data_IF_244932641663
#
_entry.id   IF_244932641663
#
_cell.length_a   1.000
_cell.length_b   1.000
_cell.length_c   1.000
_cell.angle_alpha   90.00
_cell.angle_beta   90.00
_cell.angle_gamma   90.00
#
_symmetry.space_group_name_H-M   'P 1'
#
loop_
_entity.id
_entity.type
_entity.pdbx_description
1 polymer ?
#
# COMPACT_ATOMS: atom_id res chain seq x y z
N UNK A 1 -31.22 -20.26 -43.37
CA UNK A 1 -30.18 -20.81 -42.92
C UNK A 1 -28.90 -19.82 -42.29
N UNK A 2 -28.70 -19.86 -41.11
CA UNK A 2 -28.34 -18.97 -39.70
C UNK A 2 -27.22 -20.32 -39.10
N UNK A 3 -25.99 -19.92 -40.08
CA UNK A 3 -24.74 -20.66 -39.80
C UNK A 3 -23.60 -19.69 -39.95
N UNK A 4 -23.50 -18.33 -38.99
CA UNK A 4 -22.41 -18.41 -39.19
C UNK A 4 -22.53 -17.25 -37.55
N UNK A 5 -22.53 -17.58 -36.38
CA UNK A 5 -22.59 -16.74 -34.69
C UNK A 5 -21.28 -17.87 -34.34
N UNK A 6 -21.45 -19.13 -33.95
CA UNK A 6 -20.00 -19.28 -33.48
C UNK A 6 -18.70 -19.13 -33.50
N UNK A 7 -18.42 -18.62 -34.71
CA UNK A 7 -17.11 -18.30 -35.21
C UNK A 7 -16.91 -16.90 -34.25
N UNK A 8 -17.98 -16.10 -34.33
CA UNK A 8 -17.61 -14.63 -33.49
C UNK A 8 -17.66 -14.66 -32.46
N UNK A 9 -18.59 -15.80 -31.50
CA UNK A 9 -18.69 -15.92 -30.28
C UNK A 9 -17.15 -16.53 -29.87
N UNK A 10 -16.37 -17.30 -30.61
CA UNK A 10 -15.13 -18.03 -30.23
C UNK A 10 -13.68 -16.63 -30.43
N UNK A 11 -14.02 -16.36 -30.83
CA UNK A 11 -13.25 -15.45 -31.28
C UNK A 11 -13.20 -14.20 -29.77
N UNK A 12 -14.20 -13.94 -29.73
CA UNK A 12 -14.83 -13.11 -28.38
C UNK A 12 -14.24 -13.86 -27.40
N UNK A 13 -14.57 -15.32 -27.23
CA UNK A 13 -13.91 -15.55 -25.92
C UNK A 13 -12.35 -15.87 -26.29
N UNK A 14 -11.70 -16.21 -27.04
CA UNK A 14 -10.09 -16.34 -27.00
C UNK A 14 -9.58 -15.01 -26.68
N UNK A 15 -10.63 -13.83 -27.49
CA UNK A 15 -9.87 -12.38 -26.82
C UNK A 15 -9.58 -12.24 -25.78
N UNK A 16 -10.89 -12.23 -25.06
CA UNK A 16 -11.32 -12.24 -23.27
C UNK A 16 -10.25 -13.13 -22.93
N UNK A 17 -10.12 -14.12 -22.66
CA UNK A 17 -9.15 -14.98 -22.59
C UNK A 17 -7.77 -14.56 -22.21
N UNK A 18 -7.09 -14.19 -23.41
CA UNK A 18 -5.84 -13.73 -23.44
C UNK A 18 -5.72 -12.51 -23.15
N UNK A 19 -6.69 -11.47 -22.46
CA UNK A 19 -6.74 -10.26 -21.76
C UNK A 19 -6.36 -10.66 -21.17
N UNK A 20 -7.40 -11.54 -20.22
CA UNK A 20 -7.40 -11.91 -18.53
C UNK A 20 -5.94 -12.65 -18.42
N UNK A 21 -5.66 -13.16 -19.04
CA UNK A 21 -4.39 -13.70 -19.07
C UNK A 21 -3.14 -13.13 -18.91
N UNK A 22 -2.95 -12.32 -20.18
CA UNK A 22 -2.07 -11.13 -19.82
C UNK A 22 -2.38 -10.10 -18.71
N UNK A 23 -2.96 -9.55 -18.75
CA UNK A 23 -3.47 -9.12 -17.15
C UNK A 23 -3.00 -9.55 -16.23
N UNK A 24 -3.56 -10.71 -15.87
CA UNK A 24 -2.99 -11.74 -15.47
C UNK A 24 -1.61 -11.81 -14.71
N UNK A 25 -0.88 -12.40 -15.39
CA UNK A 25 1.01 -12.04 -15.72
C UNK A 25 1.17 -11.41 -15.61
N UNK A 26 0.63 -9.50 -16.20
CA UNK A 26 1.46 -8.24 -15.47
C UNK A 26 1.04 -7.68 -14.40
N UNK A 27 -0.04 -8.75 -13.40
CA UNK A 27 -0.57 -7.91 -12.17
C UNK A 27 0.25 -9.50 -11.43
N UNK A 28 0.65 -10.57 -12.06
CA UNK A 28 1.65 -11.21 -10.62
C UNK A 28 2.82 -11.02 -10.70
N UNK A 29 3.48 -10.56 -11.97
CA UNK A 29 4.78 -10.29 -12.34
C UNK A 29 5.60 -8.80 -11.75
N UNK A 30 4.79 -7.77 -12.45
CA UNK A 30 5.39 -6.71 -12.58
C UNK A 30 4.64 -5.44 -11.50
N UNK A 31 3.48 -5.01 -11.68
CA UNK A 31 2.81 -3.81 -10.96
C UNK A 31 1.40 -4.20 -10.58
N UNK A 32 1.40 -4.26 -9.11
CA UNK A 32 -0.17 -4.58 -8.58
C UNK A 32 -0.62 -3.19 -8.29
N UNK A 33 -1.76 -2.94 -9.14
CA UNK A 33 -2.35 -1.58 -8.28
C UNK A 33 -3.41 -1.63 -7.18
N UNK A 34 -2.80 -0.87 -5.77
CA UNK A 34 -3.56 -0.19 -4.79
C UNK A 34 -4.31 0.72 -4.43
N UNK A 35 -5.70 0.94 -3.93
CA UNK A 35 -6.18 1.99 -3.59
C UNK A 35 -6.56 2.06 -1.86
N UNK A 36 -5.54 3.30 -1.45
CA UNK A 36 -5.41 3.48 -0.13
C UNK A 36 -6.69 4.22 0.81
N UNK A 37 -7.70 2.95 1.39
CA UNK A 37 -8.51 3.11 2.33
C UNK A 37 -8.56 3.71 3.52
N UNK A 38 -6.90 4.15 4.52
CA UNK A 38 -7.19 4.84 5.21
C UNK A 38 -5.89 5.88 5.53
N UNK A 39 -6.28 6.63 6.97
CA UNK A 39 -5.21 7.54 7.45
C UNK A 39 -3.87 7.69 7.80
N UNK A 40 -3.71 6.36 7.91
CA UNK A 40 -2.24 5.76 8.39
C UNK A 40 -1.09 6.27 7.84
N UNK A 41 -0.98 6.57 6.30
CA UNK A 41 -0.03 6.76 5.79
C UNK A 41 -0.15 8.57 5.38
N UNK A 42 -0.75 9.21 5.74
CA UNK A 42 -1.40 10.66 5.12
C UNK A 42 -0.47 11.55 4.96
N UNK A 43 0.84 11.54 5.83
CA UNK A 43 2.09 12.23 5.51
C UNK A 43 2.28 11.87 4.09
N UNK A 44 2.68 10.60 3.54
CA UNK A 44 2.97 10.45 2.29
C UNK A 44 1.69 9.81 1.06
N UNK A 45 0.92 9.28 1.51
CA UNK A 45 -0.02 8.48 0.86
C UNK A 45 -1.85 9.36 1.49
N UNK A 46 -2.36 9.63 1.08
CA UNK A 46 -3.57 10.32 1.31
C UNK A 46 -4.83 9.07 0.94
N UNK A 47 -5.86 9.41 1.81
CA UNK A 47 -7.00 8.60 1.23
C UNK A 47 -7.85 8.83 -0.21
N UNK A 48 -7.56 7.99 -0.55
CA UNK A 48 -8.02 7.99 -1.87
C UNK A 48 -6.74 7.40 -3.04
N UNK A 49 -5.88 7.95 -2.89
CA UNK A 49 -4.53 7.84 -3.66
C UNK A 49 -4.98 6.35 -4.03
N UNK A 50 -4.15 5.84 -5.43
CA UNK A 50 -4.35 5.05 -6.31
C UNK A 50 -2.50 4.97 -6.54
N UNK A 51 -1.85 3.39 -6.37
CA UNK A 51 -0.88 3.31 -6.56
C UNK A 51 -0.16 2.36 -7.14
N UNK A 52 0.93 2.02 -7.77
CA UNK A 52 1.20 0.38 -8.49
C UNK A 52 2.89 0.10 -7.39
N UNK A 53 2.44 -1.05 -7.12
CA UNK A 53 3.56 -1.77 -6.17
C UNK A 53 4.22 -2.16 -7.00
N UNK A 54 5.55 -2.04 -7.23
CA UNK A 54 6.53 -2.96 -7.99
C UNK A 54 6.51 -4.13 -7.01
N UNK A 55 6.10 -5.30 -7.74
CA UNK A 55 6.54 -6.80 -7.18
C UNK A 55 8.16 -7.66 -7.39
N UNK A 56 8.61 -7.05 -8.64
CA UNK A 56 9.90 -7.15 -8.97
C UNK A 56 10.86 -6.81 -7.55
N UNK A 57 11.02 -5.82 -7.09
CA UNK A 57 12.19 -5.11 -6.29
C UNK A 57 12.01 -5.91 -5.00
N UNK A 58 10.94 -6.63 -4.38
CA UNK A 58 11.13 -7.58 -3.32
C UNK A 58 10.90 -9.38 -3.79
N UNK A 59 11.18 -9.38 -4.92
CA UNK A 59 10.56 -10.57 -5.31
C UNK A 59 9.63 -11.42 -4.95
N UNK A 60 9.25 -12.29 -5.20
CA UNK A 60 8.15 -13.25 -5.36
C UNK A 60 7.62 -13.97 -4.07
N UNK A 61 6.72 -14.26 -3.77
CA UNK A 61 6.37 -14.76 -2.77
C UNK A 61 4.99 -15.82 -3.08
N UNK A 62 4.71 -16.52 -2.49
CA UNK A 62 3.27 -17.16 -2.63
C UNK A 62 1.85 -16.30 -2.71
N UNK A 63 1.90 -15.03 -2.04
CA UNK A 63 1.15 -13.91 -2.12
C UNK A 63 1.16 -13.13 -3.53
N UNK A 64 2.09 -13.20 -4.43
CA UNK A 64 2.41 -12.49 -5.73
C UNK A 64 1.48 -13.19 -6.64
N UNK A 65 0.73 -13.89 -6.61
CA UNK A 65 -0.57 -15.05 -7.16
C UNK A 65 -1.16 -14.47 -6.75
N UNK A 66 -2.63 -14.13 -7.83
CA UNK A 66 -4.09 -14.87 -7.07
C UNK A 66 -4.23 -16.02 -6.40
N UNK A 67 -4.89 -15.45 -5.11
CA UNK A 67 -5.71 -16.63 -4.36
C UNK A 67 -4.39 -17.32 -3.49
N UNK A 68 -3.17 -16.84 -3.16
CA UNK A 68 -1.65 -16.89 -2.87
C UNK A 68 -1.29 -18.51 -3.39
N UNK A 69 -1.60 -18.44 -5.11
CA UNK A 69 -1.71 -20.07 -5.59
C UNK A 69 0.21 -20.22 -5.83
N UNK A 70 0.76 -19.76 -5.66
CA UNK A 70 2.15 -19.46 -6.08
C UNK A 70 2.78 -20.66 -5.87
N UNK A 71 3.51 -21.85 -6.49
CA UNK A 71 4.36 -22.97 -5.34
C UNK A 71 5.33 -22.83 -5.15
N UNK A 72 5.55 -21.30 -4.32
CA UNK A 72 6.83 -20.51 -3.80
C UNK A 72 6.88 -20.80 -2.06
N UNK A 73 7.66 -21.50 -1.96
CA UNK A 73 8.12 -21.49 -0.55
C UNK A 73 9.18 -20.49 0.07
N UNK A 74 8.73 -19.47 -0.13
CA UNK A 74 9.57 -18.10 0.59
C UNK A 74 9.64 -16.86 -0.38
N UNK A 75 10.73 -16.36 -0.65
CA UNK A 75 10.64 -15.20 -1.56
C UNK A 75 11.67 -15.55 -2.44
N UNK A 76 11.42 -15.19 -4.03
CA UNK A 76 12.71 -15.85 -4.98
C UNK A 76 12.98 -14.24 -5.51
N UNK A 77 14.02 -14.08 -6.30
CA UNK A 77 14.47 -13.35 -7.28
C UNK A 77 14.45 -11.77 -6.30
N UNK A 78 14.35 -11.94 -4.87
CA UNK A 78 14.32 -10.45 -4.24
C UNK A 78 15.23 -9.53 -3.27
N UNK A 79 15.42 -8.36 -3.40
CA UNK A 79 16.33 -8.01 -2.62
C UNK A 79 15.73 -7.80 -1.18
N UNK A 80 16.39 -7.87 -0.18
CA UNK A 80 16.19 -6.83 1.05
C UNK A 80 15.79 -5.64 0.98
N UNK A 81 14.71 -5.25 1.51
CA UNK A 81 14.46 -3.94 1.56
C UNK A 81 14.99 -2.75 2.61
N UNK A 82 14.77 -1.50 1.84
CA UNK A 82 15.83 -1.04 2.51
C UNK A 82 14.85 0.17 3.49
N UNK A 83 15.48 0.84 4.48
CA UNK A 83 15.00 1.69 5.72
C UNK A 83 14.53 3.23 4.74
N UNK A 84 13.26 3.30 5.15
CA UNK A 84 12.35 4.81 4.41
C UNK A 84 11.49 3.79 3.60
N UNK A 85 11.70 2.61 2.99
CA UNK A 85 11.17 1.71 1.76
C UNK A 85 9.75 2.01 2.27
N UNK A 86 8.51 2.51 1.50
CA UNK A 86 7.51 2.34 1.33
C UNK A 86 6.66 0.94 0.92
N UNK A 87 6.55 -0.29 1.57
CA UNK A 87 6.18 -1.74 1.37
C UNK A 87 4.68 -1.87 1.61
N UNK A 88 4.37 -3.00 0.87
CA UNK A 88 3.09 -3.58 1.03
C UNK A 88 3.30 -5.14 1.21
N UNK A 89 2.95 -5.43 2.73
CA UNK A 89 3.25 -7.00 3.23
C UNK A 89 1.13 -7.22 3.47
N UNK A 90 1.12 -8.97 3.28
CA UNK A 90 0.22 -9.62 4.13
C UNK A 90 0.59 -9.57 5.82
N UNK A 91 -0.36 -8.89 6.16
CA UNK A 91 -0.65 -8.86 7.96
C UNK A 91 -0.72 -10.05 8.43
N UNK A 92 0.55 -10.66 9.46
CA UNK A 92 0.69 -11.95 9.81
C UNK A 92 -0.57 -12.69 10.39
N UNK A 93 -1.48 -12.06 11.25
CA UNK A 93 -2.61 -12.41 11.87
C UNK A 93 -3.81 -12.23 11.16
N UNK A 94 -4.13 -11.41 10.31
CA UNK A 94 -5.40 -10.08 9.65
C UNK A 94 -5.31 -11.04 8.17
N UNK A 95 -4.45 -11.08 7.58
CA UNK A 95 -4.39 -12.13 6.28
C UNK A 95 -4.40 -10.60 5.10
N UNK A 96 -5.01 -9.29 5.63
CA UNK A 96 -5.00 -8.28 5.09
C UNK A 96 -3.78 -7.36 4.32
N UNK A 97 -3.48 -6.65 3.67
CA UNK A 97 -2.68 -6.05 2.95
C UNK A 97 -2.64 -4.76 3.59
N UNK A 98 -1.08 -4.81 4.19
CA UNK A 98 -0.76 -3.24 4.93
C UNK A 98 0.39 -2.48 4.29
N UNK A 99 0.29 -1.13 3.95
CA UNK A 99 1.38 -0.14 3.33
C UNK A 99 1.72 0.30 4.48
N UNK A 100 3.05 0.20 4.84
CA UNK A 100 3.95 0.97 5.70
C UNK A 100 5.14 1.02 5.23
N UNK A 101 5.63 2.47 6.59
CA UNK A 101 7.49 2.59 5.77
C UNK A 101 7.87 1.15 6.51
N UNK A 102 8.69 1.21 6.38
CA UNK A 102 9.79 0.06 6.95
C UNK A 102 10.89 1.05 7.80
N UNK A 103 11.32 0.99 9.21
CA UNK A 103 11.71 1.59 9.98
C UNK A 103 12.87 1.24 10.47
N UNK A 104 12.55 -0.22 10.98
CA UNK A 104 13.75 -0.86 11.41
C UNK A 104 13.65 -2.00 10.76
N UNK A 105 14.68 -2.71 11.12
CA UNK A 105 15.92 -4.03 10.24
C UNK A 105 15.84 -4.70 11.39
N UNK A 106 15.77 -6.16 10.76
CA UNK A 106 16.27 -7.38 11.66
C UNK A 106 18.33 -6.31 12.36
N UNK A 107 17.80 -6.88 13.85
CA UNK A 107 19.32 -6.22 14.47
C UNK A 107 18.78 -5.17 15.29
N UNK A 108 18.10 -4.16 14.87
CA UNK A 108 17.76 -3.04 15.56
C UNK A 108 17.08 -2.86 16.53
N UNK A 109 17.57 -1.95 17.53
CA UNK A 109 16.63 -1.45 18.37
C UNK A 109 16.12 -0.22 18.02
N UNK A 110 14.26 -0.39 18.26
CA UNK A 110 13.48 0.80 18.11
C UNK A 110 13.30 1.49 19.50
N UNK A 111 13.61 2.59 19.49
CA UNK A 111 12.96 3.12 20.75
C UNK A 111 11.60 4.45 20.38
N UNK A 112 10.74 4.71 20.49
CA UNK A 112 10.45 6.50 21.15
C UNK A 112 10.56 7.37 22.32
N UNK A 113 10.68 8.01 22.38
CA UNK A 113 11.00 9.09 23.07
C UNK A 113 9.94 10.43 22.98
N UNK A 114 9.20 10.73 23.48
CA UNK A 114 8.74 12.23 23.69
C UNK A 114 8.13 12.58 22.32
N UNK A 115 7.41 11.69 21.12
CA UNK A 115 7.23 11.19 20.10
C UNK A 115 8.21 10.89 18.87
N UNK A 116 8.98 11.03 19.05
CA UNK A 116 10.69 11.07 18.33
C UNK A 116 11.04 9.74 18.95
N UNK A 117 11.06 8.83 16.95
CA UNK A 117 11.59 7.80 16.68
C UNK A 117 13.02 7.96 16.74
N UNK A 118 13.48 6.81 17.83
CA UNK A 118 15.22 6.61 17.90
C UNK A 118 15.29 4.87 17.11
N UNK A 119 16.55 5.30 16.04
CA UNK A 119 17.08 3.88 15.43
C UNK A 119 18.40 3.67 16.27
N UNK A 120 18.83 2.75 17.17
CA UNK A 120 20.09 2.16 17.93
C UNK A 120 20.83 3.34 18.65
N UNK A 121 19.66 4.18 18.93
CA UNK A 121 20.46 4.95 19.86
C UNK A 121 20.10 6.48 19.10
N UNK A 122 20.29 6.44 18.21
CA UNK A 122 20.29 7.92 17.68
C UNK A 122 19.26 8.62 16.65
N UNK A 123 18.43 9.12 16.70
CA UNK A 123 17.04 9.92 16.31
C UNK A 123 16.53 9.39 14.76
N UNK A 124 15.72 9.18 14.48
CA UNK A 124 15.51 8.72 12.96
C UNK A 124 15.32 10.46 12.25
N UNK A 125 16.08 10.58 11.07
CA UNK A 125 15.86 11.73 10.25
C UNK A 125 13.80 12.55 10.23
N UNK A 126 14.36 13.95 10.35
CA UNK A 126 13.06 14.22 9.94
C UNK A 126 13.16 15.85 9.65
N UNK A 127 12.89 15.92 8.27
CA UNK A 127 12.77 16.83 7.42
C UNK A 127 11.05 17.67 7.61
N UNK A 128 11.43 18.97 7.85
CA UNK A 128 9.68 19.72 8.45
C UNK A 128 9.28 19.94 7.28
N UNK A 129 8.30 19.32 7.03
CA UNK A 129 7.18 19.28 5.72
C UNK A 129 6.17 20.38 5.40
N UNK A 130 6.39 21.28 6.35
CA UNK A 130 5.65 21.80 6.51
C UNK A 130 3.86 21.69 7.28
N UNK A 131 3.04 22.54 7.37
CA UNK A 131 2.19 22.31 8.23
C UNK A 131 0.81 21.88 6.93
N UNK A 132 0.13 20.42 7.22
CA UNK A 132 -0.45 20.03 6.46
C UNK A 132 -2.30 20.73 7.24
N UNK A 133 -2.92 21.08 6.20
CA UNK A 133 -4.32 21.37 6.67
C UNK A 133 -5.46 20.47 6.45
N UNK A 134 -6.47 19.90 6.97
CA UNK A 134 -7.50 19.11 6.54
C UNK A 134 -8.65 19.68 7.43
N UNK A 135 -9.76 19.20 6.83
CA UNK A 135 -11.19 19.52 6.97
C UNK A 135 -11.59 18.55 8.24
N UNK A 136 -11.92 19.09 9.22
CA UNK A 136 -12.24 18.19 10.56
C UNK A 136 -13.57 17.58 9.76
N UNK A 137 -13.67 15.97 9.34
CA UNK A 137 -14.95 15.49 9.00
C UNK A 137 -14.42 13.81 8.91
N UNK A 138 -15.36 12.89 8.79
CA UNK A 138 -15.15 11.54 8.95
C UNK A 138 -14.67 10.89 7.71
N UNK A 139 -13.04 10.18 7.68
CA UNK A 139 -13.02 9.99 6.88
C UNK A 139 -12.29 8.74 6.33
N UNK A 140 -12.10 8.10 5.19
CA UNK A 140 -11.93 6.45 4.49
C UNK A 140 -13.46 6.13 5.08
N UNK A 141 -13.04 4.95 4.42
CA UNK A 141 -14.09 3.35 5.02
C UNK A 141 -14.32 3.18 6.22
N UNK A 142 -13.23 3.68 7.36
CA UNK A 142 -13.19 3.35 8.84
C UNK A 142 -14.22 4.60 9.44
N UNK A 143 -14.21 5.70 8.54
CA UNK A 143 -14.64 7.06 9.33
C UNK A 143 -14.17 7.54 10.48
N UNK A 144 -12.68 7.34 10.47
CA UNK A 144 -11.69 7.85 11.30
C UNK A 144 -11.95 9.57 11.15
N UNK A 145 -12.10 10.22 12.24
CA UNK A 145 -11.64 12.17 12.27
C UNK A 145 -10.30 12.08 12.15
N UNK A 146 -9.40 13.04 11.67
CA UNK A 146 -8.25 13.63 11.78
C UNK A 146 -7.48 14.24 13.16
N UNK A 147 -6.57 14.12 13.24
CA UNK A 147 -5.73 14.52 14.91
C UNK A 147 -5.27 15.85 14.53
N UNK A 148 -5.18 16.67 15.41
CA UNK A 148 -4.91 18.43 15.01
C UNK A 148 -4.14 18.53 16.22
N UNK A 149 -2.81 19.16 15.54
CA UNK A 149 -1.86 20.16 16.54
C UNK A 149 -2.35 21.26 16.73
N UNK A 150 -3.44 21.80 16.44
CA UNK A 150 -4.21 23.12 16.46
C UNK A 150 -5.02 23.08 18.03
N UNK A 151 -5.29 21.89 18.70
CA UNK A 151 -6.20 21.51 20.05
C UNK A 151 -7.67 20.50 19.29
N UNK A 152 -8.70 21.24 19.67
CA UNK A 152 -9.68 20.04 19.91
C UNK A 152 -10.58 21.33 18.71
N UNK A 153 -10.47 20.81 17.68
CA UNK A 153 -11.22 21.38 16.14
C UNK A 153 -13.03 20.95 16.37
N UNK A 154 -13.34 21.53 15.96
CA UNK A 154 -15.49 20.73 15.68
C UNK A 154 -15.52 20.85 14.39
N UNK A 155 -16.20 20.06 13.97
CA UNK A 155 -16.43 19.30 12.97
C UNK A 155 -16.97 20.34 11.96
N UNK A 156 -15.99 19.93 10.69
CA UNK A 156 -16.11 20.81 9.68
C UNK A 156 -15.04 22.28 10.00
N UNK A 157 -14.60 22.22 10.80
CA UNK A 157 -13.18 23.16 10.95
C UNK A 157 -11.70 22.99 10.72
N UNK A 158 -10.96 23.72 10.61
CA UNK A 158 -9.63 23.19 10.15
C UNK A 158 -8.66 22.40 10.83
N UNK A 159 -8.53 21.39 10.63
CA UNK A 159 -7.84 20.84 11.42
C UNK A 159 -5.82 20.75 10.95
N UNK A 160 -5.39 21.53 11.49
CA UNK A 160 -4.04 21.56 11.17
C UNK A 160 -3.33 20.86 12.14
N UNK A 161 -2.01 19.81 11.58
CA UNK A 161 -1.05 19.03 11.43
C UNK A 161 0.17 19.51 10.80
N UNK A 162 1.47 19.73 11.94
CA UNK A 162 2.49 20.21 11.77
C UNK A 162 2.94 18.59 11.21
N UNK A 163 3.95 18.92 10.72
CA UNK A 163 4.62 17.80 10.04
C UNK A 163 6.35 17.91 9.81
N UNK A 164 6.61 16.62 10.08
CA UNK A 164 7.86 16.53 10.35
C UNK A 164 8.86 15.47 9.97
#
# INVERSE_FOLDING_TARGET
MAEKKEDGIVETIKTIFWALLIAGVFRTLFFQPFWIPSSSMKDTLLIGDFLFVNKMAYGYSKYSCPFSACPISGRLLGSEPERGDVIVFRHPTLGTDYVKRLIGLPGDKIQVKDGIVYINGEPAPQEPAGVFTEVMERQGRMGGLPRCSNGPVGMGGICEKERF
#
